data_IF_800566611394
#
_entry.id   IF_800566611394
#
_cell.length_a   1.000
_cell.length_b   1.000
_cell.length_c   1.000
_cell.angle_alpha   90.00
_cell.angle_beta   90.00
_cell.angle_gamma   90.00
#
_symmetry.space_group_name_H-M   'P 1'
#
loop_
_entity.id
_entity.type
_entity.pdbx_description
1 polymer ?
#
# COMPACT_ATOMS: atom_id res chain seq x y z
N UNK A 1 -5.71 -12.63 -0.53
CA UNK A 1 -5.86 -12.60 -1.66
C UNK A 1 -6.96 -13.56 -2.12
N UNK A 2 -7.11 -13.66 -3.46
CA UNK A 2 -8.32 -14.74 -4.33
C UNK A 2 -7.25 -15.55 -5.35
N UNK A 3 -6.99 -16.55 -5.59
CA UNK A 3 -6.65 -17.53 -6.18
C UNK A 3 -7.68 -18.26 -6.89
N UNK A 4 -7.85 -17.89 -8.69
CA UNK A 4 -9.31 -19.00 -9.26
C UNK A 4 -10.59 -18.40 -8.59
N UNK A 5 -10.47 -17.13 -8.58
CA UNK A 5 -12.12 -16.69 -7.70
C UNK A 5 -12.45 -17.18 -6.14
N UNK A 6 -11.47 -17.78 -5.96
CA UNK A 6 -11.61 -18.72 -4.31
C UNK A 6 -10.82 -17.68 -3.55
N UNK A 7 -11.20 -17.44 -2.13
CA UNK A 7 -10.51 -16.89 -0.94
C UNK A 7 -9.53 -17.56 -0.55
N UNK A 8 -7.97 -17.54 -0.84
CA UNK A 8 -6.82 -18.26 0.19
C UNK A 8 -7.03 -17.83 1.43
N UNK A 9 -7.02 -18.71 2.02
CA UNK A 9 -6.98 -18.50 3.73
C UNK A 9 -5.51 -18.81 4.21
N UNK A 10 -4.94 -20.18 3.42
CA UNK A 10 -3.94 -21.00 3.61
C UNK A 10 -4.16 -21.70 5.62
N UNK A 11 -3.20 -22.79 5.86
CA UNK A 11 -3.43 -23.17 6.88
C UNK A 11 -2.98 -22.35 8.58
N UNK A 12 -2.87 -21.25 8.33
CA UNK A 12 -2.30 -20.05 9.32
C UNK A 12 -3.71 -19.25 9.20
N UNK A 13 -4.61 -18.94 8.16
CA UNK A 13 -5.38 -18.21 8.41
C UNK A 13 -4.66 -16.49 7.74
N UNK A 14 -3.02 -16.52 7.77
CA UNK A 14 -2.46 -15.54 6.99
C UNK A 14 -2.77 -15.44 5.94
N UNK A 15 -2.70 -15.78 5.20
CA UNK A 15 -2.60 -15.63 3.52
C UNK A 15 -2.82 -14.66 2.98
N UNK A 16 -1.97 -13.43 2.95
CA UNK A 16 -2.07 -12.40 1.93
C UNK A 16 -1.71 -11.07 3.36
N UNK A 17 -0.97 -11.69 4.60
CA UNK A 17 -0.85 -10.46 5.52
C UNK A 17 0.43 -9.64 5.26
N UNK A 18 0.63 -9.21 3.72
CA UNK A 18 1.98 -8.91 3.56
C UNK A 18 2.15 -7.48 3.84
N UNK A 19 0.88 -7.22 4.13
CA UNK A 19 1.29 -5.74 5.12
C UNK A 19 2.40 -5.52 6.41
N UNK A 20 2.68 -6.79 7.06
CA UNK A 20 3.22 -7.06 8.66
C UNK A 20 4.48 -8.02 7.84
N UNK A 21 4.99 -7.94 6.80
CA UNK A 21 6.49 -8.06 6.16
C UNK A 21 7.19 -6.80 5.88
N UNK A 22 8.33 -6.95 6.15
CA UNK A 22 9.39 -5.47 6.23
C UNK A 22 9.62 -4.99 5.05
N UNK A 23 9.28 -3.45 4.89
CA UNK A 23 9.56 -2.73 3.62
C UNK A 23 10.77 -3.33 3.06
N UNK A 24 10.43 -3.51 1.50
CA UNK A 24 11.78 -4.23 0.70
C UNK A 24 12.70 -3.02 0.77
N UNK A 25 13.91 -4.03 0.16
CA UNK A 25 15.00 -2.79 -0.47
C UNK A 25 15.17 -1.52 0.77
N UNK A 26 14.78 -1.84 2.13
CA UNK A 26 14.70 -0.44 2.93
C UNK A 26 16.35 0.05 2.69
N UNK A 27 15.95 1.42 2.93
CA UNK A 27 16.81 2.14 2.61
C UNK A 27 17.94 2.76 4.06
N UNK A 28 18.72 3.10 4.66
CA UNK A 28 19.01 3.10 6.04
C UNK A 28 18.51 4.02 6.88
N UNK A 29 17.53 5.15 6.21
CA UNK A 29 16.53 5.92 6.80
C UNK A 29 15.59 5.48 7.14
N UNK A 30 15.30 3.93 6.77
CA UNK A 30 13.91 3.26 6.98
C UNK A 30 14.45 2.21 8.23
N UNK A 31 15.22 2.16 8.30
CA UNK A 31 15.66 1.00 9.22
C UNK A 31 16.17 1.25 10.91
N UNK A 32 15.70 0.88 11.92
CA UNK A 32 14.85 -0.18 11.66
C UNK A 32 13.11 0.08 11.38
N UNK A 33 13.13 1.18 11.01
CA UNK A 33 10.95 1.74 10.77
C UNK A 33 10.33 1.94 11.78
N UNK A 34 9.63 2.45 11.61
CA UNK A 34 8.69 2.83 12.25
C UNK A 34 8.05 0.95 13.68
N UNK A 35 7.69 1.04 14.55
CA UNK A 35 6.77 0.00 15.81
C UNK A 35 5.38 -0.32 15.17
N UNK A 36 5.88 -1.60 14.83
CA UNK A 36 4.04 -1.56 14.46
C UNK A 36 3.25 -2.85 15.58
N UNK A 37 1.99 -2.75 15.59
CA UNK A 37 1.14 -3.46 16.50
C UNK A 37 1.52 -5.05 16.58
N UNK A 38 2.07 -5.39 15.48
CA UNK A 38 1.95 -6.62 15.66
C UNK A 38 3.54 -7.57 16.12
N UNK A 39 4.11 -6.27 16.94
CA UNK A 39 5.77 -6.50 18.12
C UNK A 39 6.38 -6.30 17.17
N UNK A 40 6.56 -5.73 15.63
CA UNK A 40 7.78 -6.05 14.78
C UNK A 40 8.04 -4.45 14.91
N UNK A 41 8.93 -4.12 14.04
CA UNK A 41 9.09 -2.69 13.56
C UNK A 41 8.99 -2.89 11.98
N UNK A 42 8.89 -1.96 11.06
CA UNK A 42 9.62 -1.67 9.69
C UNK A 42 8.63 -2.38 8.75
N UNK A 43 7.46 -2.68 8.99
CA UNK A 43 6.35 -3.33 8.58
C UNK A 43 5.72 -2.26 7.52
N UNK A 44 5.34 -3.28 6.52
CA UNK A 44 4.92 -2.77 5.25
C UNK A 44 3.80 -1.69 5.95
N UNK A 45 3.05 -1.97 6.35
CA UNK A 45 1.54 -1.39 6.57
C UNK A 45 2.22 0.03 7.46
N UNK A 46 2.69 0.22 8.31
CA UNK A 46 3.57 1.20 8.57
C UNK A 46 4.04 2.55 7.70
N UNK A 47 4.09 2.23 6.77
CA UNK A 47 4.69 3.22 5.82
C UNK A 47 3.98 3.30 4.42
N UNK A 48 2.77 2.08 3.91
CA UNK A 48 2.11 2.70 2.97
C UNK A 48 0.46 2.37 3.40
N UNK A 49 0.22 2.70 4.56
CA UNK A 49 -1.32 3.17 5.16
C UNK A 49 -1.44 4.84 5.06
N UNK A 50 -2.92 4.77 5.18
CA UNK A 50 -3.33 6.53 5.52
C UNK A 50 -2.55 6.44 7.30
N UNK A 51 -2.29 5.47 7.66
CA UNK A 51 -1.53 6.43 9.60
C UNK A 51 -0.02 5.99 9.00
N UNK A 52 0.66 5.39 7.89
CA UNK A 52 1.82 5.50 7.26
C UNK A 52 2.27 7.02 7.30
N UNK A 53 1.11 7.43 6.10
CA UNK A 53 1.68 8.91 5.50
C UNK A 53 2.14 9.87 6.31
N UNK A 54 0.87 9.56 7.52
CA UNK A 54 0.90 10.87 8.05
C UNK A 54 1.78 10.43 9.23
N UNK A 55 2.63 9.62 9.53
CA UNK A 55 3.68 9.01 10.51
C UNK A 55 5.29 9.83 10.27
N UNK A 56 5.23 9.30 8.49
CA UNK A 56 6.00 9.58 7.65
C UNK A 56 6.55 11.28 7.65
N UNK A 57 4.99 11.93 7.54
CA UNK A 57 5.12 13.81 7.48
C UNK A 57 5.79 14.22 8.41
N UNK A 58 4.81 13.78 9.42
CA UNK A 58 5.28 14.19 11.24
C UNK A 58 6.74 13.77 11.45
N UNK A 59 7.24 12.91 11.16
CA UNK A 59 8.65 12.31 11.74
C UNK A 59 9.76 13.20 10.66
N UNK A 60 9.31 13.48 9.54
CA UNK A 60 10.21 14.41 8.50
C UNK A 60 10.20 15.93 9.09
N UNK A 61 8.66 16.42 9.14
CA UNK A 61 8.20 17.75 9.20
C UNK A 61 8.57 18.58 10.20
N UNK A 62 8.39 17.35 11.70
CA UNK A 62 7.88 17.43 13.12
C UNK A 62 6.27 18.44 13.04
N UNK A 63 5.19 18.17 11.86
CA UNK A 63 4.27 18.49 11.70
C UNK A 63 3.53 17.59 11.69
N UNK A 64 2.14 18.07 12.77
CA UNK A 64 0.88 16.67 12.25
C UNK A 64 0.03 17.11 11.20
N UNK A 65 0.02 16.10 10.33
CA UNK A 65 -1.50 16.00 9.71
C UNK A 65 -2.08 14.95 9.29
N UNK A 66 -3.29 14.39 9.27
CA UNK A 66 -3.88 13.64 8.76
C UNK A 66 -3.53 13.07 7.19
N UNK A 67 -3.58 11.95 6.81
CA UNK A 67 -3.19 11.48 5.61
C UNK A 67 -4.08 12.53 4.64
N UNK A 68 -5.65 12.59 4.50
CA UNK A 68 -6.42 13.50 3.43
C UNK A 68 -5.79 15.11 3.54
N UNK A 69 -5.13 15.24 4.35
CA UNK A 69 -5.12 16.67 4.40
C UNK A 69 -3.28 16.75 3.84
N UNK A 70 -2.74 15.80 3.97
CA UNK A 70 -1.31 15.88 3.32
C UNK A 70 -1.38 15.65 1.57
N UNK A 71 -2.67 14.76 1.04
CA UNK A 71 -2.90 14.69 -0.28
C UNK A 71 -3.18 16.30 -0.75
N UNK A 72 -4.11 16.50 0.25
CA UNK A 72 -5.03 18.11 -0.45
C UNK A 72 -3.56 18.89 -0.41
N UNK A 73 -2.69 18.87 0.68
CA UNK A 73 -1.19 19.75 -0.02
C UNK A 73 -0.43 19.72 -0.52
N UNK A 74 -0.42 18.04 -0.81
CA UNK A 74 0.44 18.01 -1.80
C UNK A 74 -0.13 18.01 -3.49
N UNK A 75 -1.63 18.12 -3.53
CA UNK A 75 -2.31 18.52 -5.19
C UNK A 75 -2.21 20.21 -4.75
N UNK A 76 -2.35 20.71 -3.73
CA UNK A 76 -1.98 22.53 -4.02
C UNK A 76 -0.69 22.86 -3.90
N UNK A 77 0.51 21.65 -4.35
CA UNK A 77 1.91 22.25 -4.95
C UNK A 77 2.55 22.14 -3.47
N UNK A 78 2.48 21.96 -2.52
CA UNK A 78 3.21 21.86 -0.93
C UNK A 78 4.60 21.03 -1.19
N UNK A 79 5.30 21.68 -1.36
CA UNK A 79 6.77 20.95 -1.41
C UNK A 79 7.18 19.85 -0.24
N UNK A 80 6.57 19.95 1.15
CA UNK A 80 7.11 18.91 2.03
C UNK A 80 5.82 17.60 1.96
N UNK A 81 4.66 18.30 1.60
CA UNK A 81 3.93 17.25 1.20
C UNK A 81 4.51 16.48 -0.31
N UNK A 82 4.75 17.43 -1.19
CA UNK A 82 4.69 16.21 -2.07
C UNK A 82 6.12 15.23 -2.21
N UNK A 83 7.21 16.03 -1.30
CA UNK A 83 7.96 14.87 -0.76
C UNK A 83 7.23 13.76 0.21
N UNK A 84 6.74 14.13 0.55
CA UNK A 84 5.96 12.74 1.69
C UNK A 84 5.48 11.99 0.50
N UNK A 85 4.42 12.59 -0.34
CA UNK A 85 4.03 11.46 -1.20
C UNK A 85 4.79 10.66 -2.21
N UNK A 86 6.31 11.07 -2.72
CA UNK A 86 6.58 10.17 -3.42
C UNK A 86 7.58 9.38 -2.31
N UNK A 87 7.79 10.13 -1.73
CA UNK A 87 8.63 8.53 -0.59
C UNK A 87 7.26 7.31 -0.28
N UNK A 88 5.97 7.90 0.37
CA UNK A 88 5.03 6.80 -0.01
C UNK A 88 4.49 5.78 -1.18
N UNK A 89 4.50 6.57 -2.78
CA UNK A 89 4.77 5.86 -3.59
C UNK A 89 5.78 4.91 -4.05
N UNK A 90 7.15 5.61 -3.64
CA UNK A 90 7.81 4.35 -4.04
C UNK A 90 8.47 3.02 -3.24
N UNK A 91 7.52 3.23 -1.71
CA UNK A 91 7.44 2.56 -0.78
C UNK A 91 6.29 1.16 -1.39
N UNK A 92 5.66 2.08 -1.48
CA UNK A 92 3.92 1.44 -2.03
C UNK A 92 4.58 0.32 -3.17
N UNK A 93 5.42 1.29 -4.21
CA UNK A 93 6.06 0.33 -5.18
C UNK A 93 6.94 -1.21 -4.97
N UNK A 94 7.38 -0.43 -4.17
CA UNK A 94 8.55 -1.52 -3.58
C UNK A 94 7.86 -2.77 -3.25
N UNK A 95 6.85 -2.40 -2.58
CA UNK A 95 5.23 -3.60 -1.41
C UNK A 95 4.84 -4.09 -2.65
N UNK A 96 4.20 -3.48 -3.45
CA UNK A 96 4.02 -4.22 -4.45
C UNK A 96 4.59 -5.19 -5.98
N UNK A 97 5.84 -4.39 -6.05
CA UNK A 97 6.84 -5.46 -7.05
C UNK A 97 7.12 -7.02 -5.87
N UNK A 98 7.36 -6.78 -4.40
CA UNK A 98 7.04 -8.10 -4.02
C UNK A 98 5.75 -9.16 -4.22
N UNK A 99 4.96 -8.47 -4.47
CA UNK A 99 3.60 -9.46 -4.45
C UNK A 99 3.46 -9.77 -6.02
N UNK A 100 4.21 -9.29 -6.98
CA UNK A 100 4.30 -9.66 -8.35
C UNK A 100 5.24 -10.64 -8.44
N UNK A 101 6.70 -10.41 -7.64
CA UNK A 101 7.64 -11.28 -7.83
C UNK A 101 7.48 -13.01 -7.32
N UNK A 102 6.36 -12.79 -6.15
CA UNK A 102 6.24 -14.14 -5.79
C UNK A 102 4.53 -14.78 -6.49
N UNK A 103 3.43 -13.37 -7.19
CA UNK A 103 2.67 -14.35 -7.08
C UNK A 103 1.64 -14.05 -8.30
N UNK A 104 2.65 -13.06 -9.65
CA UNK A 104 1.93 -12.81 -10.51
C UNK A 104 0.98 -12.29 -10.69
N UNK A 105 0.49 -11.59 -10.17
CA UNK A 105 -1.18 -11.33 -10.17
C UNK A 105 -2.25 -11.28 -11.38
N UNK A 106 -2.94 -11.12 -11.87
CA UNK A 106 -3.43 -10.87 -12.94
C UNK A 106 -3.69 -9.20 -12.60
N UNK A 107 -4.68 -9.15 -11.22
CA UNK A 107 -4.27 -7.56 -10.92
C UNK A 107 -3.88 -7.21 -10.03
N UNK A 108 -3.60 -6.33 -9.65
CA UNK A 108 -3.48 -5.47 -8.03
C UNK A 108 -4.85 -4.66 -8.15
N UNK A 109 -5.83 -4.76 -6.63
CA UNK A 109 -7.07 -3.60 -6.35
C UNK A 109 -6.70 -3.31 -5.07
N UNK A 110 -6.03 -2.06 -5.47
CA UNK A 110 -6.37 -0.82 -4.22
C UNK A 110 -7.48 -0.70 -3.34
N UNK A 111 -8.06 -1.09 -2.40
CA UNK A 111 -8.72 -0.37 -1.56
C UNK A 111 -8.92 0.56 -0.19
N UNK A 112 -9.81 0.69 0.51
CA UNK A 112 -9.13 1.58 2.02
C UNK A 112 -9.52 2.81 1.45
N UNK A 113 -8.86 3.78 2.35
CA UNK A 113 -8.65 5.41 2.19
C UNK A 113 -7.79 5.74 1.10
N UNK A 114 -6.91 5.03 1.19
CA UNK A 114 -5.53 5.29 0.22
C UNK A 114 -6.00 5.06 -1.43
N UNK A 115 -6.86 4.05 -1.45
CA UNK A 115 -7.46 3.82 -2.92
C UNK A 115 -8.12 5.08 -3.52
N UNK A 116 -8.22 6.46 -2.58
CA UNK A 116 -8.81 7.83 -2.90
C UNK A 116 -7.64 8.33 -3.62
N UNK A 117 -6.45 8.25 -3.19
CA UNK A 117 -5.10 9.27 -3.82
C UNK A 117 -4.69 8.64 -5.36
N UNK A 118 -5.79 9.71 -6.11
CA UNK A 118 -5.70 9.04 -8.03
C UNK A 118 -4.59 9.47 -8.09
N UNK A 119 -3.02 10.00 -8.03
CA UNK A 119 -1.91 10.13 -8.25
C UNK A 119 -1.05 8.70 -8.07
N UNK A 120 -1.41 7.70 -7.25
CA UNK A 120 -0.53 6.70 -7.41
C UNK A 120 -1.17 5.40 -8.56
N UNK A 121 -1.95 5.68 -9.06
CA UNK A 121 -2.28 5.14 -10.23
C UNK A 121 -1.85 5.26 -11.63
N UNK A 122 -1.11 6.64 -11.95
CA UNK A 122 -0.43 7.37 -12.44
C UNK A 122 1.42 7.25 -12.38
N UNK A 123 1.22 6.77 -11.17
CA UNK A 123 2.96 6.92 -10.81
C UNK A 123 3.41 5.29 -10.63
N UNK A 124 2.75 4.64 -9.62
CA UNK A 124 3.02 3.04 -9.87
C UNK A 124 3.45 2.03 -10.82
N UNK A 125 2.34 2.23 -12.26
CA UNK A 125 3.20 1.63 -13.11
C UNK A 125 4.47 2.51 -14.00
N UNK A 126 4.53 3.37 -13.57
CA UNK A 126 6.08 4.02 -13.99
C UNK A 126 7.29 3.68 -12.68
N UNK A 127 7.02 3.07 -11.52
CA UNK A 127 8.13 2.75 -10.85
C UNK A 127 8.18 1.33 -10.79
N UNK A 128 6.69 0.33 -10.73
CA UNK A 128 7.18 -0.91 -10.43
C UNK A 128 8.40 -1.49 -11.28
N UNK A 129 8.47 -1.42 -12.33
CA UNK A 129 9.50 -1.70 -13.39
C UNK A 129 10.58 -2.11 -12.56
N UNK A 130 11.05 -0.70 -12.14
CA UNK A 130 12.33 -0.54 -11.62
C UNK A 130 12.70 -1.79 -9.79
N UNK A 131 11.58 -2.39 -9.46
CA UNK A 131 11.47 -3.40 -8.26
C UNK A 131 11.24 -4.68 -9.18
N UNK A 132 10.34 -5.14 -10.06
CA UNK A 132 9.71 -6.12 -10.81
C UNK A 132 11.06 -7.24 -11.40
N UNK A 133 11.44 -8.26 -10.83
CA UNK A 133 12.17 -8.88 -11.99
C UNK A 133 12.30 -9.06 -13.68
N UNK A 134 13.01 -8.63 -13.92
CA UNK A 134 12.94 -8.45 -15.42
C UNK A 134 12.38 -6.77 -16.11
N UNK A 135 12.61 -6.24 -15.34
CA UNK A 135 11.99 -4.65 -16.06
C UNK A 135 10.42 -4.36 -16.22
N UNK A 136 9.44 -5.75 -16.78
CA UNK A 136 8.74 -5.38 -17.53
C UNK A 136 7.76 -5.78 -16.38
N UNK A 137 6.40 -4.58 -16.23
CA UNK A 137 5.17 -5.27 -15.31
C UNK A 137 3.75 -5.08 -16.39
N UNK A 138 3.31 -5.53 -16.57
CA UNK A 138 1.69 -5.77 -17.16
C UNK A 138 0.63 -5.97 -15.98
N UNK A 139 0.55 -6.05 -14.63
CA UNK A 139 -0.29 -6.13 -14.09
C UNK A 139 -0.82 -4.90 -13.58
N UNK A 140 -1.87 -4.50 -13.80
CA UNK A 140 -2.58 -3.38 -13.73
C UNK A 140 -2.88 -3.37 -12.07
N UNK A 141 -2.59 -1.84 -11.59
CA UNK A 141 -3.16 -1.46 -10.07
C UNK A 141 -4.58 -0.85 -10.52
N UNK A 142 -5.05 -1.11 -10.01
CA UNK A 142 -6.81 -0.51 -10.10
C UNK A 142 -7.14 -0.01 -8.79
N UNK A 143 -8.02 0.74 -8.86
CA UNK A 143 -9.09 1.47 -8.18
C UNK A 143 -9.81 0.56 -7.46
N UNK A 144 -10.69 -0.18 -6.63
CA UNK A 144 -11.45 -0.64 -5.74
C UNK A 144 -12.79 0.30 -6.00
N UNK A 145 -13.62 -0.75 -7.18
CA UNK A 145 -14.98 -0.19 -7.14
C UNK A 145 -16.04 0.83 -6.11
N UNK A 146 -15.43 0.05 -5.03
CA UNK A 146 -15.99 0.92 -4.00
C UNK A 146 -15.84 1.55 -2.66
N UNK A 147 -14.21 1.68 -3.52
CA UNK A 147 -13.26 2.23 -2.34
C UNK A 147 -13.18 1.86 -1.35
N UNK A 148 -13.55 3.04 0.05
CA UNK A 148 -13.10 2.51 1.16
C UNK A 148 -14.07 1.27 2.00
N UNK A 149 -15.45 1.33 1.48
CA UNK A 149 -16.42 0.45 1.92
C UNK A 149 -15.97 -1.16 1.02
N UNK A 150 -15.34 -1.13 0.27
CA UNK A 150 -15.05 -2.83 -0.43
C UNK A 150 -14.71 -3.72 0.27
N UNK A 151 -14.12 -3.51 1.51
CA UNK A 151 -14.07 -4.23 2.81
C UNK A 151 -15.31 -5.08 3.34
N UNK A 152 -16.14 -4.17 3.77
CA UNK A 152 -17.21 -4.47 4.62
C UNK A 152 -18.40 -4.84 3.75
N UNK A 153 -17.95 -4.60 2.16
CA UNK A 153 -19.02 -5.26 1.29
C UNK A 153 -18.77 -6.98 1.02
N UNK A 154 -17.28 -7.00 1.30
CA UNK A 154 -16.81 -8.14 0.91
C UNK A 154 -17.16 -9.25 1.85
N UNK A 155 -17.13 -8.68 3.04
CA UNK A 155 -17.40 -9.79 4.22
C UNK A 155 -18.68 -9.85 4.21
N UNK A 156 -19.71 -8.97 3.77
CA UNK A 156 -21.25 -9.15 3.93
C UNK A 156 -21.33 -10.27 2.95
N UNK A 157 -20.73 -10.31 1.82
CA UNK A 157 -20.96 -11.79 0.95
C UNK A 157 -20.22 -13.08 0.98
N UNK A 158 -19.65 -13.39 2.39
CA UNK A 158 -19.50 -14.53 2.96
C UNK A 158 -20.33 -15.11 3.80
N UNK A 159 -21.93 -14.29 4.16
CA UNK A 159 -23.38 -14.99 4.33
C UNK A 159 -23.70 -15.59 3.32
N UNK A 160 -23.98 -16.77 2.95
CA UNK A 160 -25.22 -17.56 2.12
C UNK A 160 -26.23 -16.95 1.83
N UNK A 161 -26.64 -16.27 0.44
CA UNK A 161 -27.96 -15.51 0.60
C UNK A 161 -29.01 -16.79 0.82
N UNK A 162 -30.09 -16.68 1.63
CA UNK A 162 -31.04 -17.20 2.10
C UNK A 162 -32.20 -17.80 0.92
#
# INVERSE_FOLDING_TARGET
>A
MAIAGRVHNGPNGVAGEWGHNPLPWAQPEESPGPACYCGKYGCMEMWVSGTGIALDYKTVTGRVRTAPEIVSDFEAGDMEATAAMKRFEDRLARGLAQVINILDPDVIVIGGGVSRVEHIYRELPRKLPAYVFGGEVSTPVLQAKYGDSSGVRGAAWLWPNE
#
